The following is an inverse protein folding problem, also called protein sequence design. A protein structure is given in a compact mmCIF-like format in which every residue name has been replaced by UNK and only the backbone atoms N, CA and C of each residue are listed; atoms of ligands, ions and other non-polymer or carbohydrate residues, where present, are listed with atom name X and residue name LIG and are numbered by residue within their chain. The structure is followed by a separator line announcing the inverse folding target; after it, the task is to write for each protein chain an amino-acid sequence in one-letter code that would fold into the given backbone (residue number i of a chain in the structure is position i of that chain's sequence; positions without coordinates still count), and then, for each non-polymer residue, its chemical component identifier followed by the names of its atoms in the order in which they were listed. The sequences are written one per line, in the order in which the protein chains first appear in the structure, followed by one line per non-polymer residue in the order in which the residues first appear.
data_IF_113849996480
#
_entry.id   IF_113849996480
#
_cell.length_a   1.000
_cell.length_b   1.000
_cell.length_c   1.000
_cell.angle_alpha   90.00
_cell.angle_beta   90.00
_cell.angle_gamma   90.00
#
_symmetry.space_group_name_H-M   'P 1'
#
loop_
_entity.id
_entity.type
_entity.pdbx_description
1 polymer ?
#
# COMPACT_ATOMS: atom_id res chain seq x y z
N UNK A 1 -2.51 7.13 -1.02
CA UNK A 1 -3.07 6.15 -0.46
C UNK A 1 -3.75 6.01 0.75
N UNK A 2 -4.67 6.10 1.21
CA UNK A 2 -5.15 6.18 2.78
C UNK A 2 -5.98 4.73 3.06
N UNK A 3 -6.03 4.66 4.74
CA UNK A 3 -7.57 4.09 4.73
C UNK A 3 -8.34 4.39 6.08
N UNK A 4 -9.25 4.57 5.79
CA UNK A 4 -10.24 5.18 6.76
C UNK A 4 -11.55 4.45 7.51
N UNK A 5 -11.46 4.66 8.61
CA UNK A 5 -12.55 3.26 9.63
C UNK A 5 -13.34 4.14 10.33
N UNK A 6 -14.61 4.24 9.74
CA UNK A 6 -16.40 4.52 10.14
C UNK A 6 -16.38 3.15 11.38
N UNK A 7 -16.71 3.58 12.77
CA UNK A 7 -17.70 3.19 13.44
C UNK A 7 -19.00 3.42 13.31
N UNK A 8 -19.63 2.53 12.66
CA UNK A 8 -21.40 2.74 12.09
C UNK A 8 -22.22 3.32 12.89
N UNK A 9 -21.39 2.88 14.78
CA UNK A 9 -22.63 3.47 15.32
C UNK A 9 -22.30 4.84 16.52
N UNK A 10 -21.03 5.07 16.07
CA UNK A 10 -21.25 6.04 16.57
C UNK A 10 -20.71 7.45 15.95
N UNK A 11 -20.25 7.27 13.90
CA UNK A 11 -20.13 8.22 13.15
C UNK A 11 -18.71 8.55 13.47
N UNK A 12 -17.73 7.90 14.34
CA UNK A 12 -16.04 8.69 14.79
C UNK A 12 -15.68 7.56 13.11
N UNK A 13 -14.81 8.66 12.92
CA UNK A 13 -14.20 7.96 11.74
C UNK A 13 -12.86 8.19 12.02
N UNK A 14 -12.10 6.83 12.07
CA UNK A 14 -10.08 6.89 12.55
C UNK A 14 -9.27 6.64 11.50
N UNK A 15 -8.39 6.51 11.06
CA UNK A 15 -7.41 5.86 10.42
C UNK A 15 -5.92 5.65 11.26
N UNK A 16 -5.46 4.19 10.19
CA UNK A 16 -4.41 3.64 11.14
C UNK A 16 -2.99 4.95 10.73
N UNK A 17 -2.69 5.69 9.52
CA UNK A 17 -1.88 6.60 9.61
C UNK A 17 -2.11 7.87 10.14
N UNK A 18 -1.60 8.71 10.83
CA UNK A 18 -1.82 10.12 10.66
C UNK A 18 -2.20 10.57 9.34
N UNK A 19 -2.96 11.46 8.96
CA UNK A 19 -3.34 12.22 7.96
C UNK A 19 -3.55 13.20 7.80
N UNK A 20 -3.36 14.08 9.13
CA UNK A 20 -3.15 15.81 9.73
C UNK A 20 -4.54 15.74 10.38
N UNK A 21 -5.54 14.84 10.67
CA UNK A 21 -6.82 14.68 11.44
C UNK A 21 -6.38 14.97 12.88
N UNK A 22 -7.79 15.70 13.36
CA UNK A 22 -7.71 16.18 15.33
C UNK A 22 -8.07 14.91 15.65
N UNK A 23 -7.31 14.32 15.79
CA UNK A 23 -8.05 12.62 16.61
C UNK A 23 -6.70 12.84 18.20
N UNK A 24 -7.13 12.35 18.92
CA UNK A 24 -6.42 12.32 20.69
C UNK A 24 -5.45 11.09 20.48
N UNK A 25 -5.30 9.84 19.62
CA UNK A 25 -4.71 9.20 19.48
C UNK A 25 -3.32 8.90 19.68
N UNK A 26 -2.35 8.04 20.20
CA UNK A 26 -0.78 8.29 19.95
C UNK A 26 -0.59 7.38 18.30
N UNK A 27 0.06 8.23 17.67
CA UNK A 27 0.62 7.13 16.18
C UNK A 27 1.79 7.14 16.34
N UNK A 28 2.26 5.67 16.24
CA UNK A 28 3.55 5.31 16.27
C UNK A 28 3.86 3.94 14.80
N UNK A 29 5.10 4.44 14.47
CA UNK A 29 5.65 3.97 13.17
C UNK A 29 6.94 3.21 13.53
N UNK A 30 6.96 2.22 12.81
CA UNK A 30 8.17 1.03 12.82
C UNK A 30 8.33 0.54 11.26
N UNK A 31 9.51 1.39 11.12
CA UNK A 31 10.16 0.81 9.84
C UNK A 31 10.87 -0.27 10.09
N UNK A 32 10.81 -1.36 9.42
CA UNK A 32 12.10 -2.84 9.18
C UNK A 32 12.20 -2.87 7.81
N UNK A 33 12.78 -3.53 7.11
CA UNK A 33 13.50 -3.58 6.17
C UNK A 33 12.50 -4.52 5.15
N UNK A 34 11.85 -4.12 3.98
CA UNK A 34 10.75 -4.15 3.05
C UNK A 34 9.69 -4.36 3.85
N UNK A 35 9.31 -3.70 5.04
CA UNK A 35 7.79 -3.31 5.71
C UNK A 35 7.87 -1.77 6.53
N UNK A 36 6.62 -1.32 6.41
CA UNK A 36 6.18 -0.62 7.59
C UNK A 36 5.30 -1.04 8.71
N UNK A 37 4.76 -1.07 9.36
CA UNK A 37 3.84 -0.91 10.86
C UNK A 37 3.75 0.30 11.02
N UNK A 38 2.32 0.51 11.21
CA UNK A 38 1.73 1.81 11.73
C UNK A 38 0.52 1.20 13.26
N UNK A 39 0.96 2.14 13.94
CA UNK A 39 0.17 1.50 15.27
C UNK A 39 -0.90 2.83 16.04
N UNK A 40 -2.05 2.68 15.96
CA UNK A 40 -2.82 3.77 16.34
C UNK A 40 -3.81 2.82 17.39
N UNK A 41 -4.41 3.72 18.39
CA UNK A 41 -5.32 3.20 18.87
C UNK A 41 -6.38 4.96 19.35
N UNK A 42 -7.74 4.30 18.85
CA UNK A 42 -8.67 4.97 18.81
C UNK A 42 -10.07 4.52 19.24
N UNK A 43 -10.70 5.44 20.13
CA UNK A 43 -11.94 4.93 20.47
C UNK A 43 -12.53 3.40 20.92
N UNK A 44 -11.52 2.58 21.48
CA UNK A 44 -11.40 1.50 22.04
C UNK A 44 -10.90 0.68 20.69
N UNK A 45 -10.19 1.00 19.62
CA UNK A 45 -10.12 0.05 18.53
C UNK A 45 -8.64 0.20 18.29
N UNK A 46 -7.58 -0.90 18.57
CA UNK A 46 -6.55 -1.28 18.42
C UNK A 46 -6.09 -0.90 16.88
N UNK A 47 -5.71 -0.74 16.32
CA UNK A 47 -5.35 -0.83 15.19
C UNK A 47 -4.21 -0.56 14.65
N UNK A 48 -3.98 -1.56 13.70
CA UNK A 48 -2.44 -2.47 13.54
C UNK A 48 -2.28 -2.41 11.76
N UNK A 49 -1.81 -1.72 11.19
CA UNK A 49 -1.44 -1.95 9.72
C UNK A 49 0.29 -1.94 9.46
N UNK A 50 0.44 -3.35 8.98
CA UNK A 50 1.19 -3.76 8.25
C UNK A 50 1.18 -3.25 6.13
N UNK A 51 2.10 -2.74 6.15
CA UNK A 51 2.21 -2.50 4.23
C UNK A 51 3.68 -2.83 4.22
N UNK A 52 3.44 -4.00 3.23
CA UNK A 52 4.81 -4.90 2.68
C UNK A 52 4.43 -4.50 0.83
N UNK A 53 5.63 -4.96 0.03
CA UNK A 53 5.56 -5.40 -1.02
C UNK A 53 5.71 -6.91 -1.17
N UNK A 54 5.38 -8.00 -1.46
CA UNK A 54 5.50 -9.63 -1.64
C UNK A 54 7.03 -9.45 -3.07
N UNK A 55 7.72 -10.65 -2.85
CA UNK A 55 8.70 -10.72 -3.56
C UNK A 55 9.06 -11.03 -5.22
N UNK A 56 7.72 -11.95 -5.63
CA UNK A 56 7.43 -11.77 -6.66
C UNK A 56 6.54 -11.31 -7.24
N UNK A 57 5.57 -10.58 -6.83
CA UNK A 57 4.41 -9.37 -6.83
C UNK A 57 4.42 -8.45 -7.01
N UNK A 58 3.86 -7.83 -8.71
CA UNK A 58 3.67 -6.22 -8.69
C UNK A 58 2.41 -5.62 -7.28
N UNK A 59 2.70 -6.31 -6.36
CA UNK A 59 1.46 -5.90 -5.58
C UNK A 59 2.10 -5.01 -4.09
N UNK A 60 1.74 -4.44 -3.78
CA UNK A 60 1.43 -4.11 -1.89
C UNK A 60 0.28 -4.41 -1.21
N UNK A 61 0.91 -4.87 0.05
CA UNK A 61 -0.25 -5.28 0.73
C UNK A 61 -0.49 -5.01 1.90
N UNK A 62 -1.55 -4.14 2.03
CA UNK A 62 -1.74 -3.45 3.83
C UNK A 62 -2.53 -4.72 4.25
N UNK A 63 -1.95 -5.16 5.40
CA UNK A 63 -2.45 -6.00 6.30
C UNK A 63 -2.89 -5.57 7.41
N UNK A 64 -4.33 -4.75 7.70
CA UNK A 64 -5.03 -3.91 8.84
C UNK A 64 -5.30 -5.04 9.90
N UNK A 65 -4.82 -4.92 11.29
CA UNK A 65 -5.29 -5.76 12.34
C UNK A 65 -6.41 -4.92 12.66
N UNK A 66 -7.25 -5.06 13.55
CA UNK A 66 -8.27 -4.32 14.12
C UNK A 66 -8.75 -5.10 15.15
N UNK A 67 -8.63 -4.75 16.93
CA UNK A 67 -9.35 -5.21 17.71
C UNK A 67 -10.10 -4.10 18.82
N UNK A 68 -10.87 -4.62 18.74
CA UNK A 68 -11.84 -4.52 19.72
C UNK A 68 -11.67 -4.21 21.03
N UNK A 69 -11.69 -3.39 21.68
CA UNK A 69 -10.93 -3.01 23.24
C UNK A 69 -12.29 -2.73 24.08
N UNK A 70 -13.42 -2.64 23.38
CA UNK A 70 -14.86 -2.34 23.99
C UNK A 70 -15.62 -3.73 24.91
N UNK A 71 -16.51 -3.29 24.98
CA UNK A 71 -17.47 -4.12 25.63
C UNK A 71 -18.78 -4.84 25.01
N UNK A 72 -18.90 -3.80 23.46
CA UNK A 72 -19.43 -4.16 23.08
C UNK A 72 -19.02 -4.68 21.48
N UNK A 73 -20.07 -4.83 20.53
CA UNK A 73 -19.55 -5.14 18.99
C UNK A 73 -19.45 -3.86 18.41
N UNK A 74 -18.65 -3.85 18.03
CA UNK A 74 -18.09 -2.79 17.14
C UNK A 74 -18.49 -3.14 15.67
N UNK A 75 -19.34 -2.41 14.75
CA UNK A 75 -19.68 -2.02 13.22
C UNK A 75 -18.61 -1.51 12.84
N UNK A 76 -17.78 -1.49 11.83
CA UNK A 76 -16.77 -1.06 11.44
C UNK A 76 -16.95 -1.02 9.74
N UNK A 77 -17.09 0.03 9.51
CA UNK A 77 -16.83 0.50 7.53
C UNK A 77 -15.41 0.35 7.29
N UNK A 78 -14.97 0.27 6.22
CA UNK A 78 -13.23 0.46 6.63
C UNK A 78 -13.40 0.45 4.94
N UNK A 79 -12.76 2.04 4.72
CA UNK A 79 -12.76 2.50 2.81
C UNK A 79 -11.10 2.79 2.63
N UNK A 80 -10.57 1.75 1.53
CA UNK A 80 -8.98 1.94 1.04
C UNK A 80 -9.26 2.84 -0.20
N UNK A 81 -8.39 4.25 -0.03
CA UNK A 81 -8.69 5.15 -0.91
C UNK A 81 -6.95 5.20 -1.84
N UNK A 82 -7.21 5.31 -2.81
CA UNK A 82 -5.76 5.93 -3.96
C UNK A 82 -6.45 6.75 -5.04
N UNK A 83 -5.41 7.67 -4.87
CA UNK A 83 -5.19 8.72 -6.36
C UNK A 83 -4.23 8.29 -7.63
N UNK A 84 -4.92 7.80 -8.63
CA UNK A 84 -4.61 7.83 -9.50
C UNK A 84 -3.59 8.81 -10.31
N UNK A 85 -2.19 8.56 -10.74
CA UNK A 85 -1.30 8.90 -11.16
C UNK A 85 -1.24 8.80 -12.87
N UNK A 86 -0.85 7.17 -12.57
CA UNK A 86 -0.55 6.07 -13.84
C UNK A 86 0.14 6.95 -15.02
N UNK A 87 1.27 7.76 -14.71
CA UNK A 87 2.00 8.60 -15.74
C UNK A 87 2.61 9.30 -14.93
N UNK A 88 3.11 10.68 -15.60
CA UNK A 88 4.07 11.35 -14.97
C UNK A 88 3.39 12.47 -14.60
N UNK A 89 2.20 12.86 -14.62
CA UNK A 89 1.60 13.99 -13.73
C UNK A 89 0.21 13.42 -14.01
N UNK A 90 0.03 14.01 -12.77
CA UNK A 90 -1.66 13.74 -12.51
C UNK A 90 -2.93 14.46 -13.30
N UNK A 91 -2.51 15.87 -13.94
CA UNK A 91 -3.19 16.57 -14.58
C UNK A 91 -3.37 16.24 -15.78
N UNK A 92 -2.31 15.44 -16.45
CA UNK A 92 -2.20 15.45 -18.09
C UNK A 92 -3.16 13.95 -17.88
N UNK A 93 -2.60 12.93 -16.85
CA UNK A 93 -3.28 11.71 -17.36
C UNK A 93 -4.53 11.29 -17.12
N UNK A 94 -5.24 12.14 -15.82
CA UNK A 94 -6.36 11.59 -15.39
C UNK A 94 -7.96 11.87 -16.23
N UNK A 95 -7.68 12.78 -16.91
CA UNK A 95 -8.91 12.55 -18.04
C UNK A 95 -8.71 10.98 -19.34
N UNK A 96 -8.02 10.32 -18.77
CA UNK A 96 -7.40 9.25 -20.00
C UNK A 96 -7.71 8.01 -18.76
N UNK A 97 -8.05 8.12 -17.40
CA UNK A 97 -7.94 6.99 -16.51
C UNK A 97 -9.34 6.53 -17.05
N UNK A 98 -10.01 5.05 -17.00
CA UNK A 98 -10.33 4.60 -16.80
C UNK A 98 -10.85 3.63 -16.15
N UNK A 99 -11.85 3.92 -15.08
CA UNK A 99 -11.81 3.11 -14.27
C UNK A 99 -13.22 1.63 -14.48
N UNK A 100 -12.96 0.59 -13.71
CA UNK A 100 -14.30 -0.50 -13.54
C UNK A 100 -14.20 -1.24 -12.60
N UNK A 101 -15.10 -2.26 -12.28
CA UNK A 101 -15.31 -3.15 -11.38
C UNK A 101 -15.70 -4.53 -11.37
N UNK A 102 -15.07 -5.30 -11.58
CA UNK A 102 -15.90 -7.07 -11.97
C UNK A 102 -16.23 -7.31 -10.59
N UNK A 103 -17.40 -7.48 -10.69
CA UNK A 103 -18.19 -8.06 -9.67
C UNK A 103 -18.24 -9.85 -9.29
N UNK A 104 -17.40 -10.36 -10.31
CA UNK A 104 -17.55 -11.76 -9.98
C UNK A 104 -16.19 -12.10 -9.07
N UNK A 105 -14.97 -11.40 -9.41
CA UNK A 105 -13.88 -11.41 -9.10
C UNK A 105 -13.37 -10.29 -7.78
N UNK A 106 -14.86 -9.41 -8.14
CA UNK A 106 -14.27 -8.43 -6.78
C UNK A 106 -13.01 -7.15 -6.99
N UNK A 107 -12.90 -6.88 -7.94
CA UNK A 107 -11.84 -6.37 -8.33
C UNK A 107 -12.09 -5.15 -8.97
N UNK A 108 -11.52 -4.12 -8.02
CA UNK A 108 -11.60 -2.52 -9.16
C UNK A 108 -10.38 -2.25 -9.81
N UNK A 109 -10.28 -1.80 -10.97
CA UNK A 109 -9.31 -1.84 -12.03
C UNK A 109 -9.46 -0.83 -12.28
N UNK A 110 -8.19 0.19 -12.53
CA UNK A 110 -8.07 1.12 -13.43
C UNK A 110 -7.06 1.24 -14.38
N UNK A 111 -7.35 1.86 -15.49
CA UNK A 111 -6.38 1.88 -16.88
C UNK A 111 -6.02 3.27 -17.18
N UNK A 112 -4.52 3.83 -17.90
CA UNK A 112 -4.51 4.56 -18.81
C UNK A 112 -4.76 4.35 -20.11
N UNK A 113 -5.62 4.62 -21.26
CA UNK A 113 -6.06 4.70 -22.43
C UNK A 113 -5.19 5.03 -23.38
N UNK A 114 -4.71 6.13 -23.20
CA UNK A 114 -3.94 7.26 -23.94
C UNK A 114 -2.35 6.85 -24.09
N UNK A 115 -1.65 6.62 -22.69
CA UNK A 115 -0.25 6.19 -22.55
C UNK A 115 0.34 5.10 -23.43
N UNK A 116 0.91 5.12 -24.46
CA UNK A 116 1.28 3.91 -25.40
C UNK A 116 2.41 2.80 -24.41
N UNK A 117 2.86 3.38 -23.57
CA UNK A 117 4.14 2.52 -22.26
C UNK A 117 2.91 2.02 -21.85
N UNK A 118 1.89 2.10 -21.32
CA UNK A 118 1.10 1.82 -19.75
C UNK A 118 0.27 1.42 -20.50
N UNK A 119 -0.63 1.32 -21.63
CA UNK A 119 -1.97 1.10 -22.07
C UNK A 119 -2.38 -0.29 -21.92
N UNK A 120 -1.89 -1.15 -22.06
CA UNK A 120 -1.68 -2.75 -21.62
C UNK A 120 -2.16 -2.91 -19.98
N UNK A 121 -1.47 -2.11 -19.43
CA UNK A 121 -1.36 -2.21 -18.09
C UNK A 121 -2.82 -2.12 -17.29
N UNK A 122 -3.19 -2.70 -16.77
CA UNK A 122 -4.18 -2.71 -15.27
C UNK A 122 -3.41 -2.33 -13.85
N UNK A 123 -3.96 -1.14 -12.61
CA UNK A 123 -3.69 -0.91 -11.57
C UNK A 123 -4.99 -1.45 -10.82
N UNK A 124 -4.73 -2.29 -10.00
CA UNK A 124 -5.84 -2.91 -9.82
C UNK A 124 -6.00 -2.85 -8.09
N UNK A 125 -7.24 -2.92 -7.33
CA UNK A 125 -7.60 -2.90 -5.85
C UNK A 125 -8.55 -4.05 -5.36
N UNK A 126 -8.37 -4.38 -4.72
CA UNK A 126 -9.33 -5.71 -3.74
C UNK A 126 -8.88 -5.55 -2.48
N UNK A 127 -9.87 -6.63 -1.54
CA UNK A 127 -10.06 -6.61 -0.58
C UNK A 127 -9.84 -8.39 -0.28
N UNK A 128 -9.85 -8.77 0.94
CA UNK A 128 -9.73 -9.95 1.58
C UNK A 128 -11.47 -10.41 1.90
N UNK A 129 -12.23 -9.34 2.34
CA UNK A 129 -13.63 -9.10 2.71
C UNK A 129 -14.09 -8.50 1.44
N UNK A 130 -15.86 -9.28 1.30
CA UNK A 130 -16.23 -8.78 0.15
C UNK A 130 -16.91 -7.36 -0.17
N UNK A 131 -16.41 -6.50 -1.15
CA UNK A 131 -16.72 -5.13 -1.06
C UNK A 131 -18.13 -4.89 -1.58
N UNK A 132 -18.89 -3.99 -0.61
CA UNK A 132 -19.75 -3.34 -0.23
C UNK A 132 -20.34 -2.11 -1.44
N UNK A 133 -18.98 -1.34 -1.45
CA UNK A 133 -19.38 0.25 -1.86
C UNK A 133 -18.09 0.45 -2.50
N UNK A 134 -18.15 0.89 -3.66
CA UNK A 134 -16.76 1.54 -4.65
C UNK A 134 -17.19 2.96 -5.43
N UNK A 135 -16.04 3.49 -5.36
CA UNK A 135 -16.17 4.96 -6.70
C UNK A 135 -14.72 4.79 -7.15
N UNK A 136 -15.22 5.44 -8.36
CA UNK A 136 -13.70 6.07 -9.06
C UNK A 136 -13.67 7.71 -9.24
N UNK A 137 -14.67 8.33 -9.18
CA UNK A 137 -14.69 9.51 -8.59
C UNK A 137 -14.43 10.01 -7.57
N UNK A 138 -13.23 10.67 -7.49
CA UNK A 138 -12.94 11.60 -6.66
C UNK A 138 -13.09 12.52 -5.92
N UNK A 139 -14.11 13.21 -6.93
CA UNK A 139 -15.41 14.28 -5.99
C UNK A 139 -16.25 13.55 -5.22
N UNK A 140 -16.91 12.47 -5.71
CA UNK A 140 -17.66 11.96 -4.83
C UNK A 140 -16.86 11.46 -3.29
N UNK A 141 -15.79 10.84 -3.79
CA UNK A 141 -15.22 10.39 -2.80
C UNK A 141 -14.89 11.81 -1.19
N UNK A 142 -14.02 12.66 -2.21
CA UNK A 142 -13.59 13.81 -0.78
C UNK A 142 -14.82 14.95 -0.99
N UNK A 143 -15.85 15.13 -1.49
CA UNK A 143 -16.67 15.93 -1.56
C UNK A 143 -16.49 17.07 -2.13
N UNK A 144 -17.28 18.12 -2.54
CA UNK A 144 -16.96 19.27 -3.22
C UNK A 144 -15.97 20.21 -2.56
N UNK A 145 -15.69 20.39 -1.20
CA UNK A 145 -14.67 20.99 -0.27
C UNK A 145 -13.94 19.98 0.24
N UNK A 146 -13.76 18.93 0.23
CA UNK A 146 -13.13 18.00 1.06
C UNK A 146 -12.13 18.02 0.73
N UNK A 147 -11.11 17.29 1.97
CA UNK A 147 -10.17 16.94 1.60
C UNK A 147 -9.64 15.50 1.96
N UNK A 148 -8.46 15.27 2.21
CA UNK A 148 -8.11 13.86 2.50
C UNK A 148 -8.02 13.75 4.22
N UNK A 149 -8.02 14.46 4.68
CA UNK A 149 -8.59 14.58 6.07
C UNK A 149 -9.98 14.24 6.40
N UNK A 150 -10.63 15.05 5.89
CA UNK A 150 -11.99 14.53 6.35
C UNK A 150 -13.02 14.46 4.79
N UNK A 151 -12.50 13.17 4.59
CA UNK A 151 -13.19 12.71 3.02
C UNK A 151 -14.88 12.76 3.24
N UNK A 152 -15.58 12.87 2.48
CA UNK A 152 -17.12 12.31 2.42
C UNK A 152 -17.06 11.07 2.45
N UNK A 153 -16.69 10.35 1.69
CA UNK A 153 -17.13 8.97 1.15
C UNK A 153 -16.37 8.19 2.08
N UNK A 154 -15.76 8.73 3.17
CA UNK A 154 -15.03 8.01 4.86
C UNK A 154 -16.58 7.73 5.82
N UNK A 155 -17.54 8.44 5.26
CA UNK A 155 -18.78 8.66 6.54
C UNK A 155 -19.89 8.15 5.36
N UNK A 156 -20.08 8.10 4.16
CA UNK A 156 -21.38 6.77 3.62
C UNK A 156 -21.03 6.10 2.83
N UNK A 157 -21.76 5.05 2.38
CA UNK A 157 -21.53 4.62 1.46
C UNK A 157 -21.59 4.53 -0.47
N UNK A 158 -20.34 4.00 -0.63
CA UNK A 158 -19.79 4.60 -2.09
C UNK A 158 -21.18 4.18 -2.96
N UNK A 159 -21.24 4.85 -4.01
CA UNK A 159 -22.65 4.77 -4.89
C UNK A 159 -22.13 3.67 -6.18
N UNK A 160 -21.17 2.93 -5.94
CA UNK A 160 -20.74 2.04 -7.36
C UNK A 160 -20.38 2.18 -8.47
N UNK A 161 -20.00 3.62 -8.34
CA UNK A 161 -19.47 4.19 -10.14
C UNK A 161 -17.81 4.16 -10.08
N UNK A 162 -18.22 3.50 -11.66
CA UNK A 162 -16.95 3.87 -12.42
C UNK A 162 -17.08 4.63 -14.00
N UNK A 163 -15.88 4.02 -14.46
CA UNK A 163 -15.86 4.47 -16.24
C UNK A 163 -14.47 5.42 -16.18
N UNK A 164 -14.81 6.83 -17.03
CA UNK A 164 -14.49 8.08 -17.12
C UNK A 164 -15.20 8.93 -15.92
N UNK A 165 -14.05 9.28 -15.45
CA UNK A 165 -14.15 10.74 -14.41
C UNK A 165 -13.22 11.89 -14.78
N UNK A 166 -13.97 13.32 -14.52
CA UNK A 166 -12.94 14.17 -14.79
C UNK A 166 -11.71 14.10 -14.16
N UNK A 167 -12.10 13.81 -12.61
CA UNK A 167 -11.13 13.69 -11.53
C UNK A 167 -11.01 12.11 -10.84
N UNK A 168 -9.81 10.91 -11.38
CA UNK A 168 -10.23 9.89 -11.31
C UNK A 168 -9.52 9.25 -9.68
N UNK A 169 -9.78 8.54 -9.06
CA UNK A 169 -9.56 7.96 -7.96
C UNK A 169 -9.83 6.17 -8.08
N UNK A 170 -9.33 5.90 -6.97
CA UNK A 170 -9.54 4.18 -6.77
C UNK A 170 -10.09 4.34 -5.14
N UNK A 171 -11.44 4.16 -4.99
CA UNK A 171 -12.44 3.47 -3.37
C UNK A 171 -12.75 2.62 -3.34
N UNK A 172 -12.70 1.98 -2.54
CA UNK A 172 -13.32 0.55 -2.29
C UNK A 172 -13.44 0.18 -0.66
N UNK A 173 -14.83 0.08 -0.73
CA UNK A 173 -15.18 -0.23 0.96
C UNK A 173 -15.85 -1.39 1.45
N UNK A 174 -15.56 -1.55 2.67
CA UNK A 174 -15.93 -3.13 3.27
C UNK A 174 -16.46 -3.33 4.71
N UNK A 175 -17.46 -3.90 5.09
CA UNK A 175 -17.70 -4.00 6.53
C UNK A 175 -17.53 -4.96 7.37
N UNK A 176 -17.26 -4.63 8.15
CA UNK A 176 -16.76 -6.00 9.49
C UNK A 176 -17.72 -5.99 10.51
N UNK A 177 -17.75 -6.83 11.06
CA UNK A 177 -18.17 -6.88 12.69
C UNK A 177 -17.24 -7.31 13.61
N UNK A 178 -16.76 -6.64 14.56
CA UNK A 178 -15.86 -7.42 15.61
C UNK A 178 -16.67 -7.27 17.32
N UNK A 179 -16.30 -8.55 17.81
CA UNK A 179 -16.83 -8.72 18.96
C UNK A 179 -16.02 -8.45 19.98
N UNK A 180 -16.42 -8.33 20.95
CA UNK A 180 -15.79 -7.61 22.17
C UNK A 180 -14.44 -8.35 22.89
N UNK A 181 -13.15 -7.71 22.90
CA UNK A 181 -11.84 -8.51 23.34
C UNK A 181 -11.73 -8.99 21.98
N UNK A 182 -12.00 -9.30 20.94
CA UNK A 182 -11.76 -10.10 19.56
C UNK A 182 -10.92 -9.17 18.57
N UNK A 183 -10.18 -9.81 17.51
CA UNK A 183 -9.70 -9.40 16.49
C UNK A 183 -9.97 -9.90 15.22
N UNK A 184 -10.32 -8.82 14.59
CA UNK A 184 -10.01 -9.00 12.79
C UNK A 184 -8.99 -8.75 11.79
N UNK A 185 -8.70 -9.28 11.08
CA UNK A 185 -7.49 -8.47 10.05
C UNK A 185 -8.18 -8.71 8.46
N UNK A 186 -7.88 -7.38 7.70
CA UNK A 186 -8.43 -7.47 6.53
C UNK A 186 -7.41 -6.86 5.86
N UNK A 187 -6.93 -7.35 4.24
CA UNK A 187 -6.01 -7.09 3.42
C UNK A 187 -7.10 -6.41 2.61
N UNK A 188 -6.24 -5.01 2.23
CA UNK A 188 -6.29 -4.28 1.06
C UNK A 188 -4.66 -4.71 -0.11
N UNK A 189 -5.25 -4.57 -1.36
CA UNK A 189 -3.63 -4.82 -2.03
C UNK A 189 -4.04 -3.44 -3.21
N UNK A 190 -2.66 -3.22 -3.42
CA UNK A 190 -2.22 -1.70 -4.89
C UNK A 190 -1.93 -2.90 -5.53
N UNK A 191 -2.16 -3.09 -7.03
CA UNK A 191 -1.25 -3.49 -7.46
C UNK A 191 -1.32 -3.59 -8.94
N UNK A 192 -0.73 -4.01 -9.97
CA UNK A 192 -0.20 -4.01 -11.26
C UNK A 192 -0.47 -5.20 -12.11
N UNK A 193 -0.80 -5.54 -13.42
CA UNK A 193 -0.74 -6.45 -14.18
C UNK A 193 -0.91 -6.33 -15.79
N UNK A 194 -0.98 -6.79 -16.81
CA UNK A 194 -1.15 -7.09 -17.99
C UNK A 194 -2.29 -8.16 -17.99
N UNK A 195 -2.32 -8.86 -17.20
CA UNK A 195 -3.67 -9.66 -17.19
C UNK A 195 -4.26 -10.10 -16.19
N UNK A 196 -5.95 -9.72 -16.31
CA UNK A 196 -6.76 -9.76 -15.61
C UNK A 196 -7.09 -11.13 -14.81
N UNK A 197 -6.37 -12.24 -15.73
CA UNK A 197 -6.31 -13.76 -14.56
C UNK A 197 -5.32 -13.88 -13.85
N UNK A 198 -4.35 -12.86 -13.85
CA UNK A 198 -3.10 -12.77 -13.02
C UNK A 198 -3.75 -11.90 -11.64
N UNK A 199 -4.20 -10.77 -11.67
CA UNK A 199 -4.80 -10.34 -10.92
C UNK A 199 -6.12 -10.89 -10.02
N UNK A 200 -6.95 -11.77 -10.64
CA UNK A 200 -8.12 -12.85 -10.43
C UNK A 200 -7.14 -13.71 -8.90
N UNK A 201 -6.12 -14.17 -9.94
CA UNK A 201 -5.63 -15.45 -8.75
C UNK A 201 -4.54 -14.65 -7.68
N UNK A 202 -4.13 -13.40 -7.80
CA UNK A 202 -3.77 -12.87 -6.44
C UNK A 202 -4.61 -12.53 -5.86
N UNK A 203 -5.57 -11.84 -6.35
CA UNK A 203 -6.66 -11.54 -5.24
C UNK A 203 -7.44 -12.64 -4.54
N UNK A 204 -7.35 -14.04 -4.87
CA UNK A 204 -8.03 -15.17 -4.61
C UNK A 204 -6.71 -15.88 -3.68
N UNK A 205 -5.45 -15.63 -3.79
CA UNK A 205 -4.44 -16.00 -2.76
C UNK A 205 -4.91 -15.36 -1.64
N UNK A 206 -5.19 -13.75 -1.88
CA UNK A 206 -4.90 -12.64 -0.74
C UNK A 206 -6.35 -12.84 0.12
N UNK A 207 -7.16 -13.54 0.09
CA UNK A 207 -8.63 -13.75 0.08
C UNK A 207 -8.04 -14.45 1.71
N UNK A 208 -7.02 -15.26 2.14
CA UNK A 208 -7.03 -15.58 3.37
C UNK A 208 -5.65 -14.47 3.90
N UNK A 209 -5.72 -13.90 5.24
CA UNK A 209 -4.90 -13.13 5.93
C UNK A 209 -3.16 -14.09 6.14
N UNK A 210 -3.33 -15.09 6.23
CA UNK A 210 -2.51 -15.98 7.04
C UNK A 210 -1.19 -16.08 5.23
N UNK A 211 -2.22 -16.12 3.91
CA UNK A 211 -0.76 -15.63 2.96
C UNK A 211 0.17 -14.65 2.94
N UNK A 212 -1.06 -13.02 3.55
CA UNK A 212 0.04 -11.90 3.64
C UNK A 212 1.32 -12.39 4.86
N UNK A 213 0.58 -12.75 6.06
CA UNK A 213 1.81 -13.22 6.91
C UNK A 213 2.69 -13.91 6.50
N UNK A 214 2.44 -15.05 5.73
CA UNK A 214 3.47 -15.70 5.26
C UNK A 214 4.18 -15.25 4.02
N UNK A 215 3.96 -14.20 3.37
CA UNK A 215 4.70 -13.60 2.43
C UNK A 215 5.73 -12.07 3.24
N UNK A 216 5.09 -11.90 4.18
CA UNK A 216 5.63 -10.65 5.07
C UNK A 216 6.68 -11.52 6.00
N UNK A 217 6.49 -12.73 6.17
CA UNK A 217 7.94 -13.59 6.77
C UNK A 217 8.91 -13.89 5.59
N UNK A 218 8.71 -14.00 4.25
CA UNK A 218 9.71 -14.15 3.31
C UNK A 218 10.23 -13.31 2.94
N UNK A 219 9.64 -11.65 3.01
CA UNK A 219 10.24 -10.83 2.60
C UNK A 219 11.19 -10.42 3.94
N UNK A 220 10.92 -10.64 4.81
CA UNK A 220 11.80 -10.36 6.10
C UNK A 220 13.04 -11.17 6.13
N UNK A 221 13.09 -12.78 5.75
CA UNK A 221 14.00 -13.61 5.78
C UNK A 221 14.78 -13.53 4.48
N UNK A 222 14.45 -12.61 3.51
CA UNK A 222 15.45 -12.16 2.38
C UNK A 222 15.93 -11.14 2.60
N UNK A 223 15.60 -10.59 3.19
CA UNK A 223 16.51 -9.31 3.75
C UNK A 223 17.49 -9.07 4.52
N UNK A 224 16.89 -10.17 5.54
CA UNK A 224 17.53 -10.36 6.83
C UNK A 224 18.79 -11.40 5.99
N UNK A 225 18.04 -12.00 4.78
CA UNK A 225 19.70 -13.39 4.37
C UNK A 225 20.62 -12.16 3.55
N UNK A 226 20.60 -11.45 2.96
CA UNK A 226 21.00 -10.34 2.27
C UNK A 226 21.72 -9.44 2.93
N UNK A 227 20.94 -8.79 3.59
CA UNK A 227 21.79 -7.44 4.82
C UNK A 227 22.69 -8.56 5.60
N UNK A 228 22.26 -9.81 5.81
CA UNK A 228 23.64 -10.98 6.78
C UNK A 228 24.99 -11.30 6.34
N UNK A 229 24.84 -10.80 5.41
CA UNK A 229 25.83 -11.52 4.03
C UNK A 229 27.26 -10.67 4.41
N UNK A 230 27.39 -9.44 4.84
CA UNK A 230 28.45 -9.05 5.50
C UNK A 230 27.99 -8.15 7.13
N UNK A 231 28.93 -8.25 7.87
CA UNK A 231 28.91 -7.48 9.51
C UNK A 231 29.87 -7.53 9.68
N UNK A 232 30.13 -6.32 10.31
CA UNK A 232 30.72 -5.64 10.74
C UNK A 232 30.85 -5.16 12.41
N UNK A 233 31.47 -5.40 13.50
CA UNK A 233 31.94 -5.00 14.64
C UNK A 233 32.50 -4.33 14.93
N UNK A 234 32.30 -3.11 15.64
CA UNK A 234 33.07 -1.56 15.94
C UNK A 234 32.89 -1.18 17.04
N UNK A 235 33.22 -0.61 17.77
CA UNK A 235 33.43 0.18 19.42
C UNK A 235 32.11 1.07 18.98
N UNK A 236 31.69 1.47 17.88
CA UNK A 236 31.02 2.69 17.82
C UNK A 236 29.29 1.65 17.27
N UNK A 237 28.49 1.82 18.07
CA UNK A 237 26.99 1.02 17.54
C UNK A 237 26.30 1.88 16.57
N UNK A 238 26.79 3.43 15.89
CA UNK A 238 26.11 4.08 14.67
C UNK A 238 26.99 3.09 13.20
N UNK A 239 28.18 3.01 13.40
CA UNK A 239 29.07 2.47 12.47
C UNK A 239 28.51 1.35 11.77
N UNK A 240 27.92 -0.01 13.56
CA UNK A 240 27.68 -0.70 13.29
C UNK A 240 25.75 -1.09 12.27
N UNK A 241 25.21 -0.12 12.85
CA UNK A 241 23.89 0.09 12.43
C UNK A 241 24.07 0.30 10.70
N UNK A 242 24.81 1.58 10.45
CA UNK A 242 24.98 2.09 9.20
C UNK A 242 25.39 0.95 8.37
N UNK A 243 26.73 -0.11 8.27
CA UNK A 243 27.34 -1.05 7.93
C UNK A 243 26.78 -2.34 7.62
N UNK A 244 26.07 -2.87 8.89
CA UNK A 244 25.01 -4.04 8.57
C UNK A 244 23.63 -4.27 8.34
N UNK A 245 23.44 -3.24 7.35
CA UNK A 245 22.16 -2.93 6.67
C UNK A 245 22.01 -1.77 6.29
N UNK A 246 21.76 -0.78 7.21
CA UNK A 246 21.09 0.31 6.87
C UNK A 246 21.58 0.63 5.07
N UNK A 247 23.34 1.35 5.10
CA UNK A 247 23.48 1.24 3.60
C UNK A 247 23.31 0.59 2.32
N UNK A 248 23.21 -0.51 2.34
CA UNK A 248 23.01 -1.74 1.45
C UNK A 248 21.21 -2.10 1.26
N UNK A 249 20.74 -1.74 2.13
CA UNK A 249 19.36 -1.18 1.59
C UNK A 249 18.95 -0.24 1.40
N UNK A 250 19.23 1.19 1.94
CA UNK A 250 19.49 2.37 0.65
C UNK A 250 19.35 2.00 -0.24
N UNK A 251 20.80 1.69 -0.90
CA UNK A 251 21.29 1.41 -2.32
C UNK A 251 20.03 0.54 -2.81
N UNK A 252 19.63 -0.77 -2.56
CA UNK A 252 19.27 -1.64 -3.16
C UNK A 252 17.19 -0.74 -3.57
N UNK A 253 17.08 -0.43 -1.96
CA UNK A 253 15.41 0.35 -2.24
C UNK A 253 15.58 1.60 -2.79
N UNK A 254 16.09 2.25 -2.82
CA UNK A 254 16.40 3.35 -3.63
C UNK A 254 16.91 3.76 -4.99
N UNK A 255 17.91 2.69 -5.12
CA UNK A 255 18.90 3.38 -6.30
C UNK A 255 18.60 1.78 -7.26
N UNK A 256 18.75 0.85 -6.94
CA UNK A 256 18.17 -0.39 -7.98
C UNK A 256 16.74 -0.77 -8.03
N UNK A 257 15.85 -0.90 -6.96
CA UNK A 257 14.30 -1.75 -6.93
C UNK A 257 13.62 -0.48 -7.25
N UNK A 258 13.64 0.60 -6.85
CA UNK A 258 13.24 2.21 -7.25
C UNK A 258 14.03 3.14 -7.84
N UNK A 259 13.54 3.80 -8.43
CA UNK A 259 14.28 5.36 -9.14
C UNK A 259 13.88 6.23 -8.22
N UNK A 260 14.58 6.72 -7.14
CA UNK A 260 14.77 7.97 -6.25
C UNK A 260 16.02 9.04 -7.33
N UNK A 261 15.29 9.75 -7.46
CA UNK A 261 16.65 11.13 -8.04
C UNK A 261 15.88 12.00 -7.01
N UNK A 262 17.08 13.46 -7.11
CA UNK A 262 16.83 14.35 -6.67
C UNK A 262 15.89 15.23 -6.47
N UNK A 263 14.99 14.81 -7.64
CA UNK A 263 14.11 15.79 -8.31
C UNK A 263 12.79 15.29 -8.02
N UNK A 264 12.38 14.11 -8.41
CA UNK A 264 11.29 13.09 -8.68
C UNK A 264 11.78 11.47 -8.10
N UNK A 265 10.68 10.77 -8.04
CA UNK A 265 10.58 9.36 -7.76
C UNK A 265 10.50 9.01 -9.49
N UNK A 266 11.12 8.11 -9.96
CA UNK A 266 11.00 7.30 -10.75
C UNK A 266 11.80 8.53 -12.30
N UNK A 267 12.76 9.02 -11.92
CA UNK A 267 13.57 9.80 -12.75
C UNK A 267 14.30 9.41 -13.68
N UNK A 268 15.04 9.55 -14.83
CA UNK A 268 15.95 9.48 -15.31
C UNK A 268 17.30 8.52 -14.90
N UNK A 269 18.13 7.52 -15.41
CA UNK A 269 18.96 6.79 -15.02
C UNK A 269 19.98 7.57 -15.21
N UNK A 270 21.31 7.36 -14.68
CA UNK A 270 22.56 7.89 -14.99
C UNK A 270 23.02 6.44 -15.61
N UNK A 271 23.62 6.15 -16.56
CA UNK A 271 24.26 5.15 -16.42
C UNK A 271 25.29 4.51 -15.92
N UNK A 272 26.14 5.85 -15.94
CA UNK A 272 27.40 5.62 -15.03
C UNK A 272 26.98 5.20 -13.10
N UNK A 273 26.20 6.29 -12.45
CA UNK A 273 25.64 5.90 -11.41
C UNK A 273 24.82 4.77 -11.14
N UNK A 274 23.79 3.95 -11.67
CA UNK A 274 24.04 2.98 -11.46
C UNK A 274 24.89 2.17 -11.34
N UNK A 275 25.98 2.16 -12.28
CA UNK A 275 26.68 0.88 -12.39
C UNK A 275 28.00 1.14 -10.76
N UNK A 276 27.88 2.34 -10.46
CA UNK A 276 28.45 2.87 -9.29
C UNK A 276 27.84 2.91 -8.10
N UNK A 277 26.97 2.59 -8.37
CA UNK A 277 25.97 1.96 -6.75
C UNK A 277 26.00 0.81 -6.66
N UNK A 278 25.57 -0.05 -7.96
CA UNK A 278 25.72 -1.95 -7.54
C UNK A 278 26.96 -2.14 -7.64
N UNK A 279 28.42 -1.01 -7.37
CA UNK A 279 29.42 -1.64 -7.16
C UNK A 279 29.86 -2.10 -5.63
N UNK A 280 28.19 -1.46 -4.60
CA UNK A 280 28.39 -1.82 -3.37
C UNK A 280 27.36 -3.25 -3.00
N UNK A 281 27.15 -3.80 -3.97
CA UNK A 281 26.65 -5.15 -3.73
C UNK A 281 27.36 -6.25 -4.29
N UNK A 282 28.84 -5.93 -5.02
CA UNK A 282 29.68 -6.99 -5.11
C UNK A 282 29.58 -7.84 -4.17
N UNK A 283 29.59 -7.55 -2.76
CA UNK A 283 29.88 -8.63 -1.82
C UNK A 283 28.79 -8.63 -1.21
N UNK A 284 27.78 -8.48 -1.25
CA UNK A 284 26.17 -8.86 -0.95
C UNK A 284 25.67 -10.32 -1.54
N UNK A 285 25.84 -9.61 -2.88
CA UNK A 285 24.98 -10.31 -3.92
C UNK A 285 25.48 -9.86 -5.62
N UNK A 286 26.39 -10.50 -6.04
CA UNK A 286 27.01 -9.94 -7.19
C UNK A 286 26.13 -10.39 -8.29
N UNK A 287 24.75 -11.76 -8.11
CA UNK A 287 23.61 -11.81 -9.16
C UNK A 287 23.11 -10.38 -9.60
N UNK A 288 22.39 -9.44 -8.53
CA UNK A 288 21.99 -8.19 -8.96
C UNK A 288 23.00 -7.17 -9.34
N UNK A 289 24.48 -7.25 -9.15
CA UNK A 289 25.59 -6.02 -9.71
C UNK A 289 25.37 -6.48 -11.08
N UNK A 290 25.71 -8.31 -11.42
CA UNK A 290 25.12 -8.66 -12.90
C UNK A 290 24.03 -8.47 -13.63
N UNK A 291 22.46 -8.31 -13.28
CA UNK A 291 22.10 -8.28 -13.74
C UNK A 291 21.29 -6.55 -14.38
N UNK A 292 22.37 -5.89 -13.56
CA UNK A 292 22.45 -4.99 -13.98
C UNK A 292 23.10 -3.77 -15.02
N UNK A 293 24.22 -4.71 -15.13
CA UNK A 293 25.39 -4.82 -16.10
C UNK A 293 24.70 -5.12 -17.70
#
# INVERSE_FOLDING_TARGET
EAIYILDEITGEVMTPMSLGRSDRGVYRVRHGFGYSRFLHNEALVDQELTVFTPLDESLKVWNLKLTNRSDKVKYLSLTYYVEWVMGTQREQTNPYILTSYDNEHECFCAKNIYTMNFQNLYSYLFSSETIIGYTGDRQEFLGQRGSIREPRGAEVKLSCNTGVCYDSCGAIQVSVAIQPQESRTVLFGLGQSGSLNEIYKTRSKYRDAAAAEKELDRVKSDWDGLLGTVQVKTKDRAVDILLNGWLLYQTLSCRIQARAGFYQCGGAYGYRDQLQDTLSLLFADSSILRRQI
#
